data_IF_491056524179
#
_entry.id   IF_491056524179
#
_cell.length_a   1.000
_cell.length_b   1.000
_cell.length_c   1.000
_cell.angle_alpha   90.00
_cell.angle_beta   90.00
_cell.angle_gamma   90.00
#
_symmetry.space_group_name_H-M   'P 1'
#
loop_
_entity.id
_entity.type
_entity.pdbx_description
1 polymer ?
#
# COMPACT_ATOMS: atom_id res chain seq x y z
N UNK A 1 11.73 31.79 -4.86
CA UNK A 1 11.35 31.09 -6.28
C UNK A 1 10.60 30.37 -6.44
N UNK A 2 9.32 30.37 -7.04
CA UNK A 2 7.84 29.70 -7.08
C UNK A 2 8.67 28.27 -8.30
N UNK A 3 8.30 27.56 -7.58
CA UNK A 3 8.71 25.78 -8.73
C UNK A 3 7.21 26.30 -9.72
N UNK A 4 7.28 26.36 -10.86
CA UNK A 4 5.80 25.89 -12.15
C UNK A 4 6.08 24.54 -11.29
N UNK A 5 4.49 24.14 -11.51
CA UNK A 5 3.97 22.85 -11.11
C UNK A 5 4.07 21.82 -11.64
N UNK A 6 4.24 22.22 -13.03
CA UNK A 6 4.65 21.08 -14.47
C UNK A 6 6.04 21.60 -14.68
N UNK A 7 6.84 21.29 -14.42
CA UNK A 7 8.50 20.95 -14.17
C UNK A 7 8.97 19.81 -13.62
N UNK A 8 9.22 18.68 -14.29
CA UNK A 8 9.71 17.67 -13.46
C UNK A 8 10.73 18.14 -12.01
N UNK A 9 10.34 17.55 -10.85
CA UNK A 9 11.30 17.39 -9.97
C UNK A 9 12.22 16.16 -9.98
N UNK A 10 13.72 16.53 -10.13
CA UNK A 10 14.57 15.23 -10.03
C UNK A 10 15.50 15.92 -9.13
N UNK A 11 15.98 14.47 -7.91
CA UNK A 11 16.71 14.78 -7.45
C UNK A 11 17.08 13.02 -6.78
N UNK A 12 17.18 12.70 -5.66
CA UNK A 12 17.62 11.49 -4.52
C UNK A 12 16.68 11.15 -3.79
N UNK A 13 15.90 10.51 -3.53
CA UNK A 13 14.95 9.60 -2.33
C UNK A 13 15.77 9.93 -1.26
N UNK A 14 15.33 10.52 -0.47
CA UNK A 14 16.04 10.75 0.77
C UNK A 14 15.63 9.75 1.86
N UNK A 15 14.07 10.01 1.89
CA UNK A 15 12.99 9.52 2.53
C UNK A 15 11.64 9.07 2.12
N UNK A 16 11.38 7.86 2.52
CA UNK A 16 9.64 7.47 2.49
C UNK A 16 8.84 6.38 3.57
N UNK A 17 7.80 8.08 3.56
CA UNK A 17 7.32 6.60 5.02
C UNK A 17 5.68 7.19 5.04
N UNK A 18 4.86 5.81 5.07
CA UNK A 18 3.21 5.94 5.12
C UNK A 18 3.10 7.44 6.41
N UNK A 19 2.09 8.54 5.31
CA UNK A 19 1.92 9.82 6.39
C UNK A 19 -0.02 9.52 6.00
N UNK A 20 -0.84 10.65 6.95
CA UNK A 20 -1.82 11.29 6.43
C UNK A 20 -2.12 11.60 5.29
N UNK A 21 -3.09 10.35 4.79
CA UNK A 21 -3.14 10.31 3.11
C UNK A 21 -3.05 9.69 2.51
N UNK A 22 -1.77 9.61 2.66
CA UNK A 22 -0.88 8.73 1.62
C UNK A 22 0.34 8.25 2.32
N UNK A 23 1.46 8.34 1.32
CA UNK A 23 3.01 8.62 1.08
C UNK A 23 3.53 9.95 1.23
N UNK A 24 4.53 9.95 2.63
CA UNK A 24 5.33 11.46 2.29
C UNK A 24 6.51 10.63 1.65
N UNK A 25 7.28 11.45 0.57
CA UNK A 25 8.50 11.41 -0.15
C UNK A 25 9.26 13.01 0.02
N UNK A 26 10.62 12.36 0.74
CA UNK A 26 11.45 13.07 0.23
C UNK A 26 12.76 13.43 -0.17
N UNK A 27 12.67 14.23 -1.41
CA UNK A 27 13.85 14.14 -2.26
C UNK A 27 14.68 15.30 -1.62
N UNK A 28 16.16 15.29 -2.23
CA UNK A 28 17.46 15.86 -2.42
C UNK A 28 17.30 16.58 -3.51
N UNK A 29 17.29 17.77 -4.21
CA UNK A 29 17.93 18.11 -5.40
C UNK A 29 19.20 18.20 -5.62
N UNK A 30 19.53 18.92 -7.45
CA UNK A 30 21.12 18.95 -7.20
C UNK A 30 22.16 19.91 -6.62
N UNK A 31 21.09 20.65 -6.13
CA UNK A 31 21.35 21.55 -5.00
C UNK A 31 21.65 21.59 -3.71
N UNK A 32 21.07 20.35 -3.27
CA UNK A 32 21.56 19.99 -1.90
C UNK A 32 19.84 20.64 -1.16
N UNK A 33 19.39 20.94 -1.88
CA UNK A 33 17.84 21.13 -1.28
C UNK A 33 16.24 20.08 -1.03
N UNK A 34 16.33 20.36 -0.03
CA UNK A 34 15.06 19.76 0.18
C UNK A 34 13.63 19.53 -0.39
N UNK A 35 13.46 18.63 -0.38
CA UNK A 35 11.46 18.55 -0.86
C UNK A 35 10.94 17.68 -0.02
N UNK A 36 9.49 18.02 0.60
CA UNK A 36 8.75 17.45 1.25
C UNK A 36 7.41 17.26 0.03
N UNK A 37 7.10 15.80 -0.22
CA UNK A 37 6.31 15.26 -1.38
C UNK A 37 5.17 14.76 -0.93
N UNK A 38 3.75 14.94 -1.01
CA UNK A 38 2.91 13.81 -1.11
C UNK A 38 2.39 13.26 -2.09
N UNK A 39 2.43 11.98 -1.87
CA UNK A 39 1.82 11.13 -2.65
C UNK A 39 0.08 10.53 -2.11
N UNK A 40 -0.56 10.97 -2.84
CA UNK A 40 -2.49 9.76 -2.05
C UNK A 40 -2.50 8.49 -2.76
N UNK A 41 -1.08 7.39 -2.32
CA UNK A 41 -0.96 6.14 -2.56
C UNK A 41 -1.58 5.66 -1.82
N UNK A 42 -2.38 4.46 -2.00
CA UNK A 42 -3.06 3.74 -1.29
C UNK A 42 -2.97 2.48 -1.73
N UNK A 43 -1.85 1.66 -0.71
CA UNK A 43 -0.67 0.40 -1.33
C UNK A 43 -2.00 -0.54 -1.29
N UNK A 44 -2.23 -1.52 -2.10
CA UNK A 44 -2.41 -2.35 -2.70
C UNK A 44 -1.90 -4.25 -1.82
N UNK A 45 -2.61 -5.04 -1.45
CA UNK A 45 -2.50 -5.60 -1.29
C UNK A 45 -3.60 -7.00 -1.62
N UNK A 46 -2.86 -8.58 -1.08
CA UNK A 46 -3.27 -9.35 -1.78
C UNK A 46 -3.59 -11.04 -0.90
N UNK A 47 -4.80 -11.55 -0.89
CA UNK A 47 -5.19 -12.51 0.13
C UNK A 47 -4.91 -13.78 -1.32
N UNK A 48 -4.55 -15.06 -0.95
CA UNK A 48 -5.00 -15.85 -1.29
C UNK A 48 -5.58 -16.93 -0.29
N UNK A 49 -6.33 -17.66 -0.60
CA UNK A 49 -6.86 -18.81 -0.01
C UNK A 49 -8.12 -19.29 -0.39
N UNK A 50 -8.89 -20.33 0.36
CA UNK A 50 -9.95 -20.62 -0.36
C UNK A 50 -11.18 -19.75 -0.03
N UNK A 51 -12.37 -20.05 -0.55
CA UNK A 51 -13.54 -18.80 -0.82
C UNK A 51 -13.92 -18.40 0.61
N UNK A 52 -14.29 -19.47 1.51
CA UNK A 52 -14.75 -19.03 2.41
C UNK A 52 -14.16 -18.31 3.08
N UNK A 53 -12.62 -18.09 3.48
CA UNK A 53 -11.62 -17.86 4.34
C UNK A 53 -11.57 -15.96 3.75
N UNK A 54 -10.97 -16.13 1.95
CA UNK A 54 -11.34 -15.17 1.46
C UNK A 54 -12.92 -13.88 2.04
N UNK A 55 -14.00 -14.75 2.01
CA UNK A 55 -15.00 -13.41 2.39
C UNK A 55 -15.00 -13.78 3.36
N UNK A 56 -15.19 -14.34 4.71
CA UNK A 56 -14.51 -13.98 6.38
C UNK A 56 -13.48 -12.87 6.70
N UNK A 57 -12.57 -12.84 5.60
CA UNK A 57 -11.03 -11.50 5.77
C UNK A 57 -11.81 -10.16 5.07
N UNK A 58 -12.23 -10.10 3.92
CA UNK A 58 -13.20 -9.03 3.43
C UNK A 58 -13.79 -8.16 4.14
N UNK A 59 -14.74 -9.69 4.67
CA UNK A 59 -15.96 -8.67 6.25
C UNK A 59 -15.13 -7.92 7.37
N UNK A 60 -14.07 -8.58 7.72
CA UNK A 60 -13.41 -8.51 8.76
C UNK A 60 -12.58 -7.10 8.54
N UNK A 61 -12.30 -7.08 7.46
CA UNK A 61 -11.05 -5.68 6.74
C UNK A 61 -12.63 -4.85 6.75
N UNK A 62 -13.69 -5.05 5.88
CA UNK A 62 -14.64 -3.91 6.33
C UNK A 62 -14.74 -3.37 7.47
N UNK A 63 -15.33 -3.97 8.42
CA UNK A 63 -15.59 -3.95 9.19
C UNK A 63 -14.57 -3.24 10.41
N UNK A 64 -13.45 -3.40 10.07
CA UNK A 64 -12.31 -2.55 11.25
C UNK A 64 -11.68 -1.26 10.47
N UNK A 65 -12.51 -0.94 9.09
CA UNK A 65 -11.98 0.14 7.83
C UNK A 65 -10.48 0.03 8.08
N UNK A 66 -9.88 -0.91 7.83
CA UNK A 66 -8.87 -0.91 7.34
C UNK A 66 -8.56 -1.14 5.95
N UNK A 67 -9.27 -2.07 5.40
CA UNK A 67 -9.12 -2.34 3.66
C UNK A 67 -10.12 -2.33 3.21
N UNK A 68 -10.61 -1.80 1.61
CA UNK A 68 -11.78 -2.18 0.62
C UNK A 68 -11.42 -3.41 0.00
N UNK A 69 -12.02 -4.17 -0.08
CA UNK A 69 -11.73 -5.18 -1.26
C UNK A 69 -12.03 -5.31 -3.01
N UNK A 70 -10.68 -5.39 -3.57
CA UNK A 70 -11.04 -4.35 -4.78
C UNK A 70 -11.87 -5.44 -6.07
N UNK A 71 -11.63 -6.97 -5.64
CA UNK A 71 -12.27 -7.89 -6.58
C UNK A 71 -11.34 -9.37 -6.61
N UNK A 72 -11.41 -10.22 -7.23
CA UNK A 72 -10.75 -11.21 -7.41
C UNK A 72 -9.76 -10.74 -8.74
N UNK A 73 -8.65 -11.16 -8.80
CA UNK A 73 -7.54 -10.96 -9.90
C UNK A 73 -6.57 -12.34 -10.08
N UNK A 74 -6.05 -11.97 -11.09
CA UNK A 74 -4.63 -13.17 -11.21
C UNK A 74 -3.48 -12.40 -10.97
N UNK A 75 -2.74 -12.79 -9.85
CA UNK A 75 -1.11 -12.27 -9.98
C UNK A 75 -0.24 -13.03 -10.49
N UNK A 76 1.43 -12.99 -9.86
CA UNK A 76 2.15 -13.53 -10.38
C UNK A 76 2.84 -14.02 -8.77
N UNK A 77 2.73 -15.56 -8.70
CA UNK A 77 2.92 -15.93 -7.25
C UNK A 77 4.86 -15.36 -7.50
N UNK A 78 5.57 -15.32 -6.61
CA UNK A 78 6.81 -14.39 -6.86
C UNK A 78 7.89 -15.15 -6.74
N UNK A 79 7.82 -16.63 -6.18
CA UNK A 79 8.96 -17.52 -5.86
C UNK A 79 8.81 -18.35 -7.44
N UNK A 80 7.24 -18.99 -8.08
CA UNK A 80 6.90 -20.01 -8.91
C UNK A 80 7.22 -19.49 -10.27
N UNK A 81 6.60 -17.98 -10.14
CA UNK A 81 6.08 -17.32 -11.83
C UNK A 81 4.68 -17.41 -11.96
N UNK A 82 4.20 -18.45 -11.54
CA UNK A 82 2.79 -18.96 -11.34
C UNK A 82 1.82 -17.75 -11.58
N UNK A 83 1.04 -17.86 -12.46
CA UNK A 83 -0.62 -17.13 -12.35
C UNK A 83 -1.23 -17.60 -11.03
N UNK A 84 -1.55 -17.01 -9.88
CA UNK A 84 -2.63 -17.35 -9.38
C UNK A 84 -3.59 -16.40 -8.58
N UNK A 85 -5.03 -16.92 -8.94
CA UNK A 85 -6.38 -16.43 -8.44
C UNK A 85 -5.81 -15.82 -6.53
N UNK A 86 -6.36 -14.01 -6.85
CA UNK A 86 -6.08 -13.78 -5.32
C UNK A 86 -7.44 -12.91 -5.29
N UNK A 87 -7.87 -12.31 -3.81
CA UNK A 87 -8.50 -11.45 -3.65
C UNK A 87 -7.88 -10.02 -3.18
N UNK A 88 -7.72 -9.06 -4.22
CA UNK A 88 -7.04 -7.61 -4.19
C UNK A 88 -7.86 -6.88 -3.20
N UNK A 89 -7.02 -6.62 -2.44
CA UNK A 89 -7.72 -5.21 -1.63
C UNK A 89 -7.05 -4.42 -1.47
N UNK A 90 -7.78 -3.07 -1.08
CA UNK A 90 -6.69 -1.60 -1.18
C UNK A 90 -6.74 -0.83 0.30
N UNK A 91 -5.56 -1.22 0.93
CA UNK A 91 -5.20 0.03 2.50
C UNK A 91 -5.75 1.23 2.76
N UNK A 92 -6.64 1.66 3.16
CA UNK A 92 -7.10 3.08 3.38
C UNK A 92 -6.48 3.96 3.77
N UNK A 93 -5.61 3.57 4.77
CA UNK A 93 -4.94 4.65 5.67
C UNK A 93 -3.27 3.78 5.42
N UNK A 94 -1.90 3.99 5.00
CA UNK A 94 -0.98 3.44 5.16
C UNK A 94 0.21 3.34 6.20
N UNK A 95 -0.42 4.28 6.99
CA UNK A 95 0.16 4.22 8.12
C UNK A 95 -1.04 2.90 9.27
N UNK A 96 -1.89 2.17 8.73
CA UNK A 96 -2.64 1.34 9.37
C UNK A 96 -2.32 0.07 9.15
N UNK A 97 -1.16 -0.12 8.10
CA UNK A 97 -0.33 -1.16 7.94
C UNK A 97 -0.31 -2.10 9.13
N UNK A 98 0.25 -2.23 10.07
CA UNK A 98 0.29 -2.45 11.32
C UNK A 98 -0.84 -3.27 11.93
N UNK A 99 -2.02 -2.50 12.37
CA UNK A 99 -3.30 -2.50 12.57
C UNK A 99 -3.67 -4.10 11.74
N UNK A 100 -3.62 -3.69 10.13
CA UNK A 100 -3.87 -4.74 9.33
C UNK A 100 -3.18 -6.11 9.72
N UNK A 101 -2.06 -6.07 9.88
CA UNK A 101 -1.08 -7.44 9.89
C UNK A 101 -1.65 -8.11 11.29
N UNK A 102 -1.88 -7.52 12.15
CA UNK A 102 -2.46 -7.96 13.69
C UNK A 102 -3.57 -8.34 13.51
N UNK A 103 -4.48 -7.94 12.32
CA UNK A 103 -6.07 -8.24 12.38
C UNK A 103 -6.28 -9.52 11.00
N UNK A 104 -5.21 -9.73 10.77
CA UNK A 104 -4.94 -10.96 9.58
C UNK A 104 -3.54 -11.63 10.12
N UNK A 105 -3.08 -11.76 11.55
CA UNK A 105 -2.32 -12.16 11.70
C UNK A 105 -3.17 -14.07 12.17
N UNK A 106 -2.65 -15.24 11.66
CA UNK A 106 -2.87 -16.07 12.49
C UNK A 106 -2.06 -16.86 13.72
N UNK A 107 -2.51 -16.97 14.87
CA UNK A 107 -2.33 -17.22 15.97
C UNK A 107 -0.97 -18.47 15.47
N UNK A 108 0.21 -18.56 15.90
CA UNK A 108 1.58 -19.17 15.52
C UNK A 108 0.98 -20.18 16.57
N UNK A 109 1.23 -21.37 16.05
CA UNK A 109 0.90 -23.16 17.02
C UNK A 109 2.16 -23.37 17.89
#
# INVERSE_FOLDING_TARGET
MRLDPSSPLTGWLFDCYPGPGGMVVWLVDERGRSHRLEDPFLPPFYLRGDRAALRAAARELARARLAEPVGMTRRQEFWSGEQVAVLQCRLLDPERQPALLRLLSVPRP
#
